data_IF_666359544681
#
_entry.id   IF_666359544681
#
_cell.length_a   1.000
_cell.length_b   1.000
_cell.length_c   1.000
_cell.angle_alpha   90.00
_cell.angle_beta   90.00
_cell.angle_gamma   90.00
#
_symmetry.space_group_name_H-M   'P 1'
#
loop_
_entity.id
_entity.type
_entity.pdbx_description
1 polymer ?
#
# COMPACT_ATOMS: atom_id res chain seq x y z
N UNK A 1 -7.37 -20.80 5.50
CA UNK A 1 -7.06 -20.33 4.32
C UNK A 1 -6.30 -18.94 4.02
N UNK A 2 -5.08 -18.49 3.76
CA UNK A 2 -4.61 -17.42 4.03
C UNK A 2 -5.27 -16.36 3.18
N UNK A 3 -5.73 -15.48 3.55
CA UNK A 3 -6.71 -14.42 3.05
C UNK A 3 -6.23 -12.60 2.80
N UNK A 4 -4.89 -13.06 2.54
CA UNK A 4 -3.81 -12.10 2.77
C UNK A 4 -3.57 -10.77 3.67
N UNK A 5 -3.93 -11.39 4.55
CA UNK A 5 -3.74 -10.87 5.70
C UNK A 5 -2.46 -11.08 6.53
N UNK A 6 -2.67 -10.76 8.06
CA UNK A 6 -1.07 -11.04 9.04
C UNK A 6 -1.55 -12.86 8.70
N UNK A 7 -0.34 -13.39 9.00
CA UNK A 7 -0.30 -15.05 9.24
C UNK A 7 0.13 -15.61 7.80
N UNK A 8 -0.02 -14.92 6.25
CA UNK A 8 0.00 -15.07 5.08
C UNK A 8 1.32 -15.77 4.82
N UNK A 9 2.45 -14.39 5.48
CA UNK A 9 3.82 -14.88 5.29
C UNK A 9 4.18 -16.08 5.59
N UNK A 10 3.37 -16.87 6.93
CA UNK A 10 4.36 -17.43 7.64
C UNK A 10 3.82 -18.71 7.43
N UNK A 11 2.28 -18.71 7.17
CA UNK A 11 1.53 -20.02 6.38
C UNK A 11 2.49 -20.68 4.82
N UNK A 12 2.37 -19.20 4.26
CA UNK A 12 2.83 -19.77 2.51
C UNK A 12 4.51 -20.73 2.76
N UNK A 13 4.85 -19.86 4.07
CA UNK A 13 6.54 -20.39 4.10
C UNK A 13 6.59 -22.06 4.50
N UNK A 14 5.74 -21.94 5.31
CA UNK A 14 5.41 -23.46 5.89
C UNK A 14 4.96 -24.16 4.98
N UNK A 15 4.63 -24.19 3.93
CA UNK A 15 3.60 -24.63 2.95
C UNK A 15 4.28 -25.02 1.83
N UNK A 16 5.25 -24.11 1.41
CA UNK A 16 5.60 -23.95 0.21
C UNK A 16 7.11 -23.60 0.14
N UNK A 17 7.88 -23.90 1.43
CA UNK A 17 9.44 -23.40 1.45
C UNK A 17 9.85 -22.54 1.30
N UNK A 18 10.88 -22.04 1.36
CA UNK A 18 11.82 -20.44 1.16
C UNK A 18 12.11 -20.43 2.76
N UNK A 19 12.48 -19.03 2.99
CA UNK A 19 12.75 -17.96 3.80
C UNK A 19 12.55 -16.70 4.32
N UNK A 20 12.40 -16.46 5.71
CA UNK A 20 11.30 -15.23 6.30
C UNK A 20 12.58 -14.30 6.17
N UNK A 21 12.19 -13.04 5.48
CA UNK A 21 13.28 -12.02 5.59
C UNK A 21 12.60 -10.66 5.96
N UNK A 22 13.07 -9.72 6.40
CA UNK A 22 13.21 -8.73 7.15
C UNK A 22 13.70 -7.59 7.04
N UNK A 23 13.42 -6.50 6.72
CA UNK A 23 13.49 -5.04 6.42
C UNK A 23 13.32 -3.84 7.55
N UNK A 24 13.78 -2.78 7.55
CA UNK A 24 13.59 -1.87 8.31
C UNK A 24 12.74 -0.97 7.42
N UNK A 25 11.63 -0.40 7.44
CA UNK A 25 10.69 0.10 6.36
C UNK A 25 10.02 1.48 7.39
N UNK A 26 9.04 2.22 6.96
CA UNK A 26 8.31 3.36 7.43
C UNK A 26 6.99 2.56 8.19
N UNK A 27 6.53 2.82 8.85
CA UNK A 27 5.27 2.38 9.47
C UNK A 27 4.17 3.54 8.04
N UNK A 28 2.80 3.21 8.31
CA UNK A 28 1.81 3.70 8.15
C UNK A 28 1.87 5.51 8.42
N UNK A 29 1.93 5.75 9.51
CA UNK A 29 2.84 7.32 10.06
C UNK A 29 3.89 7.72 9.87
N UNK A 30 4.85 6.75 9.17
CA UNK A 30 6.49 7.11 8.74
C UNK A 30 6.92 7.08 9.88
N UNK A 31 7.12 6.18 10.73
CA UNK A 31 8.16 5.60 12.48
C UNK A 31 8.39 4.19 11.41
N UNK A 32 9.66 3.84 12.15
CA UNK A 32 10.37 2.57 11.40
C UNK A 32 9.51 1.84 12.32
N UNK A 33 9.95 0.58 11.41
CA UNK A 33 9.34 -0.57 11.93
C UNK A 33 10.03 -1.78 11.38
N UNK A 34 10.42 -2.91 12.06
CA UNK A 34 10.88 -4.13 11.43
C UNK A 34 9.44 -4.86 10.93
N UNK A 35 9.54 -4.79 9.23
CA UNK A 35 8.94 -5.95 8.53
C UNK A 35 9.53 -6.92 8.17
N UNK A 36 8.38 -8.26 8.62
CA UNK A 36 8.78 -9.57 7.78
C UNK A 36 7.91 -9.55 6.12
N UNK A 37 8.70 -10.16 5.33
CA UNK A 37 8.22 -10.85 4.28
C UNK A 37 8.74 -12.18 3.88
N UNK A 38 8.40 -12.62 2.63
CA UNK A 38 8.79 -14.42 2.61
C UNK A 38 9.69 -14.27 1.32
N UNK A 39 10.61 -14.82 1.32
CA UNK A 39 11.26 -15.10 -0.25
C UNK A 39 11.13 -16.95 -0.61
N UNK A 40 10.28 -17.09 -1.08
CA UNK A 40 10.69 -18.76 -1.33
C UNK A 40 11.36 -19.34 -2.65
N UNK A 41 11.81 -20.63 -2.65
CA UNK A 41 12.84 -21.35 -3.15
C UNK A 41 12.97 -21.28 -5.07
N UNK A 42 12.11 -20.60 -5.34
CA UNK A 42 11.42 -20.62 -6.79
C UNK A 42 11.42 -19.00 -6.88
N UNK A 43 11.92 -18.03 -5.97
CA UNK A 43 11.99 -16.94 -5.94
C UNK A 43 10.79 -15.76 -5.79
N UNK A 44 9.70 -16.67 -5.27
CA UNK A 44 8.74 -15.94 -5.50
C UNK A 44 8.92 -15.22 -3.98
N UNK A 45 8.15 -13.80 -4.05
CA UNK A 45 7.89 -12.96 -3.02
C UNK A 45 6.96 -12.82 -2.24
N UNK A 46 6.38 -13.34 -1.07
CA UNK A 46 5.17 -13.23 -0.08
C UNK A 46 5.29 -11.66 0.38
N UNK A 47 4.43 -10.44 0.03
CA UNK A 47 4.76 -9.16 1.33
C UNK A 47 3.21 -8.86 1.72
N UNK A 48 2.86 -8.57 2.97
CA UNK A 48 1.67 -8.62 3.95
C UNK A 48 1.43 -6.74 4.07
N UNK A 49 0.86 -6.44 2.99
CA UNK A 49 0.51 -5.09 3.74
C UNK A 49 0.66 -4.45 5.09
N UNK A 50 -0.07 -5.33 5.78
CA UNK A 50 -0.09 -5.01 7.67
C UNK A 50 1.28 -5.07 7.79
N UNK A 51 2.11 -5.82 7.69
CA UNK A 51 3.70 -5.80 8.45
C UNK A 51 4.43 -4.60 8.08
N UNK A 52 3.98 -3.72 7.43
CA UNK A 52 4.41 -2.28 6.97
C UNK A 52 3.46 -1.27 7.86
N UNK A 53 2.11 -1.71 7.16
CA UNK A 53 0.83 -0.33 6.87
C UNK A 53 -0.43 -1.24 7.66
N UNK A 54 0.16 -1.99 8.45
CA UNK A 54 -0.64 -2.72 9.16
C UNK A 54 -1.55 -1.74 10.59
N UNK A 55 -3.15 -2.03 10.52
CA UNK A 55 -4.05 -1.25 11.43
C UNK A 55 -3.04 -1.68 12.99
N UNK A 56 -2.93 -2.69 13.32
CA UNK A 56 -2.33 -3.40 14.46
C UNK A 56 -1.11 -2.52 15.17
N UNK A 57 -0.15 -2.03 13.91
CA UNK A 57 1.18 -1.61 14.61
C UNK A 57 0.49 0.29 14.46
N UNK A 58 -0.52 0.64 14.91
CA UNK A 58 -1.25 1.98 15.42
C UNK A 58 -1.70 2.00 16.54
N UNK A 59 -1.82 2.26 17.33
CA UNK A 59 -2.84 2.25 18.19
C UNK A 59 -3.99 3.43 18.27
N UNK A 60 -5.43 3.34 18.63
CA UNK A 60 -6.70 3.49 17.70
C UNK A 60 -6.74 4.42 18.48
N UNK A 61 -6.01 5.20 19.19
CA UNK A 61 -6.27 6.76 19.29
C UNK A 61 -5.19 7.63 18.53
N UNK A 62 -4.18 7.32 17.95
CA UNK A 62 -3.39 7.71 17.13
C UNK A 62 -3.49 7.17 15.66
N UNK A 63 -4.45 6.80 15.03
CA UNK A 63 -5.26 5.95 13.64
C UNK A 63 -5.58 7.20 13.38
N UNK A 64 -4.55 7.95 12.29
CA UNK A 64 -4.83 9.16 11.18
C UNK A 64 -5.19 8.72 9.64
N UNK A 65 -6.32 8.17 9.04
CA UNK A 65 -6.55 7.98 7.62
C UNK A 65 -6.13 8.80 6.31
N UNK A 66 -6.56 9.93 7.06
CA UNK A 66 -5.63 11.31 6.00
C UNK A 66 -4.29 11.10 5.87
N UNK A 67 -3.16 10.65 7.00
CA UNK A 67 -1.63 10.75 6.73
C UNK A 67 -1.37 9.53 6.69
N UNK A 68 -2.37 8.11 6.86
CA UNK A 68 -1.62 7.13 7.07
C UNK A 68 -1.69 6.81 5.40
N UNK A 69 0.22 6.45 5.27
CA UNK A 69 0.69 6.34 3.73
C UNK A 69 1.12 4.47 3.40
N UNK A 70 0.96 3.66 2.66
CA UNK A 70 1.34 2.96 2.01
C UNK A 70 2.98 2.46 1.57
N UNK A 71 3.10 3.36 2.08
CA UNK A 71 4.88 3.89 2.13
C UNK A 71 5.98 2.52 1.70
N UNK A 72 5.77 2.17 2.77
CA UNK A 72 6.47 1.15 3.58
C UNK A 72 6.39 -0.31 2.96
N UNK A 73 4.90 0.11 2.01
CA UNK A 73 5.08 -1.25 1.13
C UNK A 73 5.79 -1.46 0.32
N UNK A 74 5.93 0.18 -0.49
CA UNK A 74 6.96 0.13 -1.67
C UNK A 74 8.19 -0.35 -1.38
N UNK A 75 8.55 0.21 -0.02
CA UNK A 75 9.82 -0.47 0.73
C UNK A 75 10.13 -1.97 0.50
N UNK A 76 8.93 -2.68 1.13
CA UNK A 76 9.32 -4.25 0.95
C UNK A 76 9.58 -4.76 -0.26
N UNK A 77 8.01 -4.18 -1.40
CA UNK A 77 8.53 -4.26 -2.50
C UNK A 77 9.74 -3.90 -3.42
N UNK A 78 10.66 -3.07 -3.03
CA UNK A 78 12.13 -2.70 -3.01
C UNK A 78 12.89 -3.93 -2.57
N UNK A 79 13.17 -4.05 -1.63
CA UNK A 79 13.46 -5.29 -0.92
C UNK A 79 13.50 -6.90 -1.68
N UNK A 80 12.27 -6.44 -2.17
CA UNK A 80 12.24 -8.09 -2.55
C UNK A 80 12.62 -8.23 -3.96
N UNK A 81 12.59 -6.90 -4.64
CA UNK A 81 13.45 -7.15 -6.32
C UNK A 81 14.80 -6.76 -6.03
N UNK A 82 15.19 -6.29 -4.73
CA UNK A 82 16.62 -6.45 -4.55
C UNK A 82 17.04 -7.69 -4.48
N UNK A 83 16.52 -8.62 -3.49
CA UNK A 83 16.17 -9.84 -3.54
C UNK A 83 16.45 -10.76 -4.65
N UNK A 84 16.16 -9.75 -6.06
CA UNK A 84 16.00 -10.61 -6.89
C UNK A 84 14.28 -11.29 -7.52
N UNK A 85 13.89 -11.10 -7.22
CA UNK A 85 12.34 -11.85 -6.90
C UNK A 85 11.59 -10.77 -8.36
N UNK A 86 10.68 -11.81 -9.17
CA UNK A 86 10.36 -11.93 -10.53
C UNK A 86 8.66 -12.33 -10.55
N UNK A 87 8.50 -12.57 -9.29
CA UNK A 87 6.96 -12.73 -8.64
C UNK A 87 6.42 -12.15 -7.51
N UNK A 88 5.75 -11.32 -7.07
CA UNK A 88 5.29 -10.90 -5.95
C UNK A 88 4.13 -10.82 -5.41
N UNK A 89 3.42 -11.78 -4.46
CA UNK A 89 2.03 -12.02 -4.34
C UNK A 89 2.04 -10.76 -3.13
N UNK A 90 1.34 -9.52 -2.98
CA UNK A 90 0.98 -9.01 -1.85
C UNK A 90 -0.67 -9.14 -1.69
N UNK A 91 -0.26 -9.42 -0.02
CA UNK A 91 -1.38 -9.30 0.56
C UNK A 91 -2.32 -8.14 1.09
N UNK A 92 -3.43 -7.77 0.67
CA UNK A 92 -3.94 -5.97 1.19
C UNK A 92 -4.69 -6.03 2.92
N UNK A 93 -4.67 -7.25 3.49
CA UNK A 93 -5.34 -7.49 4.63
C UNK A 93 -5.25 -6.94 5.53
N UNK A 94 -5.84 -6.29 6.72
CA UNK A 94 -5.22 -5.46 7.57
C UNK A 94 -4.57 -3.72 7.57
N UNK A 95 -4.85 -3.45 6.59
CA UNK A 95 -4.61 -1.94 6.06
C UNK A 95 -5.13 -1.21 7.10
N UNK A 96 -3.63 0.13 7.77
CA UNK A 96 -4.35 1.15 8.00
C UNK A 96 -4.69 2.47 7.20
N UNK A 97 -4.26 2.09 5.74
CA UNK A 97 -4.20 3.41 4.90
C UNK A 97 -5.59 3.23 4.19
N UNK A 98 -5.81 4.40 3.43
CA UNK A 98 -6.46 4.82 2.79
C UNK A 98 -6.17 5.62 1.72
N UNK A 99 -4.88 5.40 0.91
CA UNK A 99 -4.49 6.22 0.01
C UNK A 99 -4.34 5.88 -1.77
N UNK A 100 -5.27 4.82 -1.86
CA UNK A 100 -4.88 3.75 -2.97
C UNK A 100 -3.82 3.40 -3.17
N UNK A 101 -2.99 3.27 -2.58
CA UNK A 101 -1.36 2.82 -2.86
C UNK A 101 -0.55 3.66 -3.78
N UNK A 102 -0.59 4.93 -3.45
CA UNK A 102 -0.51 6.34 -3.60
C UNK A 102 1.31 6.06 -2.99
N UNK A 103 1.28 6.20 -1.39
CA UNK A 103 2.47 5.89 -0.71
C UNK A 103 3.53 4.46 -1.48
N UNK A 104 2.95 4.00 -1.94
CA UNK A 104 3.90 2.45 -2.27
C UNK A 104 4.71 2.74 -3.71
N UNK A 105 3.56 3.35 -4.39
CA UNK A 105 4.03 4.39 -6.01
C UNK A 105 5.12 5.06 -5.77
N UNK A 106 4.90 6.22 -4.60
CA UNK A 106 5.63 7.22 -4.67
C UNK A 106 7.16 6.42 -3.89
N UNK A 107 7.01 5.33 -3.09
CA UNK A 107 8.68 4.36 -2.92
C UNK A 107 8.63 4.11 -3.84
N UNK A 108 8.14 3.46 -4.71
CA UNK A 108 8.69 2.93 -6.16
C UNK A 108 9.56 4.08 -6.81
N UNK A 109 9.60 5.15 -6.71
CA UNK A 109 9.62 6.28 -7.80
C UNK A 109 8.60 7.14 -8.72
N UNK A 110 7.92 6.67 -8.16
CA UNK A 110 6.84 7.59 -9.09
C UNK A 110 6.41 9.18 -8.33
N UNK A 111 6.53 9.68 -8.89
CA UNK A 111 5.97 11.42 -8.35
C UNK A 111 4.27 11.95 -8.11
N UNK A 112 3.85 12.22 -7.80
CA UNK A 112 2.17 12.65 -7.28
C UNK A 112 2.39 14.19 -7.33
N UNK A 113 1.78 15.03 -8.11
CA UNK A 113 2.70 16.30 -7.77
C UNK A 113 1.51 17.27 -8.23
N UNK A 114 1.58 18.53 -6.88
CA UNK A 114 0.18 19.55 -7.36
C UNK A 114 0.37 20.30 -8.55
N UNK A 115 -0.55 21.46 -8.38
CA UNK A 115 -0.49 22.20 -9.68
C UNK A 115 0.66 23.08 -9.70
N UNK A 116 1.29 23.51 -8.90
CA UNK A 116 2.78 23.76 -8.74
C UNK A 116 3.99 23.00 -9.27
N UNK A 117 3.61 22.31 -9.48
CA UNK A 117 4.76 20.93 -9.16
C UNK A 117 5.43 20.49 -8.46
N UNK A 118 5.25 20.55 -6.75
CA UNK A 118 5.41 20.17 -5.82
C UNK A 118 5.11 18.45 -5.53
N UNK A 119 5.66 17.77 -5.09
CA UNK A 119 5.33 16.68 -4.23
C UNK A 119 4.23 16.68 -3.84
N UNK A 120 3.29 15.83 -3.70
CA UNK A 120 2.22 16.04 -2.87
C UNK A 120 2.64 14.77 -1.14
N UNK A 121 2.74 15.58 0.03
CA UNK A 121 2.46 14.90 1.22
C UNK A 121 1.97 13.30 1.66
N UNK A 122 2.13 12.80 2.10
CA UNK A 122 2.13 11.31 1.98
C UNK A 122 0.57 11.21 2.78
N UNK A 123 -0.34 10.37 2.23
CA UNK A 123 -2.11 9.79 3.10
C UNK A 123 -2.55 10.24 2.09
N UNK A 124 -4.23 9.27 2.15
CA UNK A 124 -4.84 9.71 1.03
C UNK A 124 -5.81 10.89 1.34
N UNK A 125 -5.25 12.12 2.12
CA UNK A 125 -5.82 13.40 2.46
C UNK A 125 -5.59 14.27 1.68
N UNK A 126 -3.85 13.94 1.24
CA UNK A 126 -3.21 15.08 0.06
C UNK A 126 -3.66 14.45 -1.57
N UNK A 127 -4.53 13.08 -1.86
CA UNK A 127 -4.96 13.30 -2.98
C UNK A 127 -5.85 14.28 -3.75
N UNK A 128 -6.45 14.84 -3.26
CA UNK A 128 -7.70 15.72 -3.40
C UNK A 128 -6.88 16.93 -4.70
N UNK A 129 -5.52 17.26 -4.27
CA UNK A 129 -4.57 18.21 -4.71
C UNK A 129 -3.70 17.65 -6.15
N UNK A 130 -4.24 16.17 -6.49
CA UNK A 130 -2.83 15.85 -7.25
C UNK A 130 -3.44 16.22 -8.44
N UNK A 131 -2.73 16.91 -9.53
CA UNK A 131 -2.11 17.41 -10.64
C UNK A 131 -2.09 17.15 -11.86
N UNK A 132 -0.81 15.69 -12.25
CA UNK A 132 0.33 15.42 -12.37
C UNK A 132 0.67 14.57 -11.83
N UNK A 133 0.97 13.47 -12.33
CA UNK A 133 1.99 12.06 -12.43
C UNK A 133 3.20 11.82 -13.45
N UNK A 134 4.25 12.00 -12.04
CA UNK A 134 6.07 11.32 -13.13
C UNK A 134 6.26 10.28 -12.95
N UNK A 135 5.77 9.66 -13.68
CA UNK A 135 6.19 7.87 -13.99
C UNK A 135 7.73 7.35 -14.02
N UNK A 136 8.59 8.54 -14.77
CA UNK A 136 9.58 8.56 -15.11
C UNK A 136 10.78 8.50 -13.98
N UNK A 137 11.02 8.24 -13.19
CA UNK A 137 11.78 7.76 -11.82
C UNK A 137 10.71 6.23 -11.11
N UNK A 138 9.70 5.75 -12.09
CA UNK A 138 9.90 4.47 -11.39
C UNK A 138 10.96 3.62 -11.71
N UNK A 139 10.79 2.46 -10.54
CA UNK A 139 11.89 1.29 -10.98
C UNK A 139 11.84 0.32 -12.05
N UNK A 140 12.71 0.18 -13.23
CA UNK A 140 12.49 0.01 -14.02
C UNK A 140 12.59 -1.72 -14.04
N UNK A 141 12.94 -2.19 -12.79
CA UNK A 141 13.15 -3.75 -12.65
C UNK A 141 10.81 -4.32 -12.69
N UNK A 142 10.34 -3.02 -12.69
CA UNK A 142 8.75 -3.43 -12.39
C UNK A 142 8.50 -3.41 -13.59
N UNK A 143 8.82 -3.41 -14.41
CA UNK A 143 8.43 -3.61 -15.89
C UNK A 143 8.54 -5.53 -16.58
N UNK A 144 9.29 -6.21 -15.87
CA UNK A 144 9.92 -7.39 -15.65
C UNK A 144 9.08 -8.00 -14.65
N UNK A 145 8.75 -7.76 -13.74
CA UNK A 145 7.74 -8.64 -12.31
C UNK A 145 6.03 -8.60 -12.02
N UNK A 146 6.22 -9.48 -12.26
CA UNK A 146 4.05 -10.19 -12.12
C UNK A 146 3.78 -9.78 -10.95
N UNK A 147 3.23 -8.82 -10.53
CA UNK A 147 2.19 -8.60 -9.12
C UNK A 147 1.00 -9.06 -9.00
N UNK A 148 0.53 -10.39 -7.89
CA UNK A 148 -0.49 -10.51 -7.92
C UNK A 148 -0.91 -10.32 -6.50
N UNK A 149 -1.99 -9.33 -6.62
CA UNK A 149 -2.66 -9.14 -5.23
C UNK A 149 -3.87 -10.45 -4.60
N UNK A 150 -3.85 -10.71 -3.53
CA UNK A 150 -4.13 -11.60 -2.66
C UNK A 150 -5.31 -10.48 -1.98
N UNK A 151 -6.51 -10.52 -2.14
CA UNK A 151 -7.13 -9.94 -1.31
C UNK A 151 -8.99 -11.19 -1.18
N UNK A 152 -9.70 -10.82 -0.10
CA UNK A 152 -10.55 -11.00 -0.19
C UNK A 152 -12.05 -10.44 -0.36
N UNK A 153 -11.91 -9.08 -0.57
CA UNK A 153 -12.51 -7.90 -1.05
C UNK A 153 -12.77 -7.86 -1.75
N UNK A 154 -13.97 -7.06 -2.64
CA UNK A 154 -14.73 -6.92 -3.73
C UNK A 154 -15.19 -5.72 -3.87
N UNK A 155 -14.78 -4.98 -2.67
CA UNK A 155 -15.72 -3.64 -2.89
C UNK A 155 -14.92 -2.47 -3.67
N UNK A 156 -15.10 -1.98 -4.82
CA UNK A 156 -14.94 -0.85 -5.10
C UNK A 156 -14.01 0.23 -4.32
N UNK A 157 -13.20 0.88 -5.24
CA UNK A 157 -12.23 2.26 -4.56
C UNK A 157 -13.32 3.07 -4.22
N UNK A 158 -14.66 3.73 -4.58
CA UNK A 158 -14.93 4.82 -4.42
C UNK A 158 -16.52 4.48 -3.79
N UNK A 159 -17.72 5.46 -3.70
CA UNK A 159 -18.46 5.17 -3.56
C UNK A 159 -19.54 4.41 -2.07
N UNK A 160 -20.45 4.28 -1.84
CA UNK A 160 -21.43 3.70 -0.87
C UNK A 160 -20.63 2.55 -0.51
N UNK A 161 -20.27 1.93 -0.97
CA UNK A 161 -19.71 0.52 -1.05
C UNK A 161 -18.26 0.75 -1.00
N UNK A 162 -17.50 1.78 -1.24
CA UNK A 162 -16.15 2.10 -1.54
C UNK A 162 -15.51 1.85 0.09
N UNK A 163 -13.87 1.49 -0.64
CA UNK A 163 -13.05 2.02 0.47
C UNK A 163 -13.49 2.63 1.51
N UNK A 164 -13.47 3.72 1.37
CA UNK A 164 -13.73 4.76 2.39
C UNK A 164 -14.64 4.24 3.42
N UNK A 165 -15.87 4.41 2.84
CA UNK A 165 -16.86 4.22 3.42
C UNK A 165 -17.26 2.84 4.24
N UNK A 166 -16.74 1.85 3.61
CA UNK A 166 -16.77 0.00 4.36
C UNK A 166 -15.70 0.49 5.45
N UNK A 167 -14.07 0.84 4.99
CA UNK A 167 -13.14 0.40 5.82
C UNK A 167 -12.70 1.54 6.36
N UNK A 168 -13.07 2.99 6.13
CA UNK A 168 -12.65 4.25 7.14
C UNK A 168 -12.69 4.41 8.43
N UNK A 169 -14.08 4.15 8.73
CA UNK A 169 -14.17 4.13 10.38
C UNK A 169 -12.94 3.09 11.24
N UNK A 170 -13.25 1.89 10.79
CA UNK A 170 -11.61 1.60 11.50
C UNK A 170 -10.67 1.27 11.18
N UNK A 171 -10.31 2.29 10.69
CA UNK A 171 -9.34 3.19 10.28
C UNK A 171 -8.77 4.53 11.20
N UNK A 172 -10.20 4.70 11.85
CA UNK A 172 -10.03 5.98 12.56
C UNK A 172 -10.68 7.01 12.07
N UNK A 173 -11.26 7.20 10.74
CA UNK A 173 -11.79 8.16 10.05
C UNK A 173 -13.23 8.50 10.57
N UNK A 174 -14.09 9.60 10.90
CA UNK A 174 -14.66 10.21 10.68
C UNK A 174 -15.70 10.46 9.89
N UNK A 175 -17.51 10.67 10.10
CA UNK A 175 -17.68 10.41 8.96
C UNK A 175 -17.72 11.68 7.75
N UNK A 176 -17.32 13.06 8.38
CA UNK A 176 -16.95 13.99 7.01
C UNK A 176 -15.75 13.26 6.91
N UNK A 177 -14.84 12.50 7.01
CA UNK A 177 -13.15 12.13 6.97
C UNK A 177 -13.64 11.04 5.85
N UNK A 178 -14.45 10.40 5.94
CA UNK A 178 -15.11 8.85 4.92
C UNK A 178 -15.53 9.68 3.99
N UNK A 179 -16.27 10.74 3.76
CA UNK A 179 -16.69 11.48 2.50
C UNK A 179 -15.57 12.27 1.73
N UNK A 180 -15.32 12.71 2.57
CA UNK A 180 -13.69 13.64 1.70
C UNK A 180 -12.23 12.55 1.42
N UNK A 181 -12.50 11.39 2.33
CA UNK A 181 -11.35 10.22 1.20
C UNK A 181 -12.12 9.85 0.14
N UNK A 182 -13.18 9.45 0.27
CA UNK A 182 -13.66 9.14 -1.25
C UNK A 182 -13.81 10.08 -2.16
N UNK A 183 -14.09 11.16 -2.07
CA UNK A 183 -13.77 12.27 -3.35
C UNK A 183 -12.29 12.70 -3.27
N UNK A 184 -11.51 11.96 -2.77
CA UNK A 184 -10.44 12.14 -2.87
C UNK A 184 -9.39 10.86 -3.85
N UNK A 185 -10.24 9.99 -3.24
CA UNK A 185 -9.56 8.85 -3.80
C UNK A 185 -10.45 8.68 -5.56
N UNK A 186 -11.56 9.11 -6.10
CA UNK A 186 -12.27 9.91 -6.78
C UNK A 186 -11.37 10.50 -7.79
N UNK A 187 -11.14 11.66 -7.27
CA UNK A 187 -10.05 12.47 -8.14
C UNK A 187 -8.71 11.67 -8.64
N UNK A 188 -8.19 11.08 -7.71
CA UNK A 188 -6.78 10.04 -7.43
C UNK A 188 -7.29 9.42 -8.91
N UNK A 189 -8.39 8.47 -8.89
CA UNK A 189 -8.36 7.65 -9.83
C UNK A 189 -8.59 8.28 -11.49
N UNK A 190 -9.39 9.48 -11.45
CA UNK A 190 -9.93 10.68 -12.37
C UNK A 190 -8.38 10.58 -13.32
N UNK A 191 -7.70 11.54 -12.31
CA UNK A 191 -6.45 11.37 -12.71
C UNK A 191 -5.11 10.23 -13.22
N UNK A 192 -5.38 9.65 -12.35
CA UNK A 192 -5.20 8.17 -12.87
C UNK A 192 -5.24 7.78 -14.95
N UNK A 193 -6.42 7.58 -15.06
CA UNK A 193 -7.29 7.37 -15.75
C UNK A 193 -7.06 8.02 -17.40
N UNK A 194 -6.34 9.04 -16.29
CA UNK A 194 -5.99 10.14 -17.54
C UNK A 194 -5.03 10.39 -18.09
N UNK A 195 -3.80 9.84 -17.64
CA UNK A 195 -2.10 9.89 -17.36
C UNK A 195 -1.54 9.05 -17.52
N UNK A 196 -2.27 7.75 -17.21
CA UNK A 196 -1.67 6.20 -16.91
C UNK A 196 -2.83 5.41 -18.32
#
# INVERSE_FOLDING_TARGET
MADGGEGTVQAVLAAAGGQARQRTVNDALGHKVDAVWGLLDDGTAIIEMAAAAGLELIPPSKRDPLRASSHGVGELILAALDAGARHIILGLGGSATNDAGAGMLTALGLRLLDKEGRSLPPGGGALGQLASIDARGLDARLADVRIDIASDVDNPLCGPQGASHIFGPQKGATPEQVNALDDMLSHFADVCARQL
#
